data_IF_331071484039
#
_entry.id   IF_331071484039
#
_cell.length_a   1.000
_cell.length_b   1.000
_cell.length_c   1.000
_cell.angle_alpha   90.00
_cell.angle_beta   90.00
_cell.angle_gamma   90.00
#
_symmetry.space_group_name_H-M   'P 1'
#
loop_
_entity.id
_entity.type
_entity.pdbx_description
1 polymer ?
#
# COMPACT_ATOMS: atom_id res chain seq x y z
N UNK A 1 5.46 15.25 -1.37
CA UNK A 1 6.54 14.71 -0.54
C UNK A 1 6.00 15.59 1.20
N UNK A 2 5.53 16.87 1.22
CA UNK A 2 4.82 16.99 2.45
C UNK A 2 3.93 16.28 3.11
N UNK A 3 3.24 16.27 2.19
CA UNK A 3 1.58 15.31 2.39
C UNK A 3 2.14 13.60 2.54
N UNK A 4 3.21 13.51 2.26
CA UNK A 4 3.43 12.02 2.39
C UNK A 4 3.42 11.50 3.82
N UNK A 5 4.33 12.71 4.56
CA UNK A 5 5.19 12.72 5.96
C UNK A 5 4.16 12.40 7.18
N UNK A 6 2.65 13.19 6.66
CA UNK A 6 1.56 13.78 7.42
C UNK A 6 0.90 12.58 7.47
N UNK A 7 1.11 12.01 6.12
CA UNK A 7 0.06 10.32 6.19
C UNK A 7 0.90 9.47 6.33
N UNK A 8 2.15 9.01 6.77
CA UNK A 8 3.05 8.21 7.43
C UNK A 8 2.15 8.18 8.88
N UNK A 9 2.51 9.82 9.56
CA UNK A 9 2.45 10.43 10.37
C UNK A 9 0.54 9.58 11.17
N UNK A 10 -0.42 9.70 10.13
CA UNK A 10 -1.74 9.23 10.74
C UNK A 10 -1.68 7.71 10.50
N UNK A 11 -0.57 7.14 9.71
CA UNK A 11 -0.77 5.69 9.32
C UNK A 11 0.24 4.86 10.71
N UNK A 12 0.49 5.65 11.83
CA UNK A 12 1.65 5.08 12.62
C UNK A 12 1.22 3.74 13.34
N UNK A 13 0.22 3.55 13.05
CA UNK A 13 -0.48 2.18 14.23
C UNK A 13 -0.42 1.22 12.95
N UNK A 14 -0.05 1.15 11.71
CA UNK A 14 -0.14 0.28 10.87
C UNK A 14 1.45 0.25 10.40
N UNK A 15 2.48 1.22 10.65
CA UNK A 15 3.60 0.82 10.34
C UNK A 15 4.24 -0.51 10.63
N UNK A 16 5.15 -1.18 9.55
CA UNK A 16 5.59 -2.69 9.94
C UNK A 16 5.09 -3.74 9.14
N UNK A 17 3.77 -3.64 8.91
CA UNK A 17 2.45 -4.56 9.20
C UNK A 17 1.55 -4.48 7.37
N UNK A 18 1.39 -3.11 7.15
CA UNK A 18 0.69 -2.66 5.78
C UNK A 18 1.29 -1.55 4.81
N UNK A 19 2.21 -1.05 5.68
CA UNK A 19 3.29 0.19 5.31
C UNK A 19 4.58 0.21 6.23
N UNK A 20 5.23 0.50 5.19
CA UNK A 20 6.85 0.24 5.90
C UNK A 20 6.90 1.13 7.11
N UNK A 21 8.13 1.06 7.99
CA UNK A 21 8.16 1.81 8.86
C UNK A 21 8.87 3.29 8.50
N UNK A 22 8.38 4.27 9.32
CA UNK A 22 9.23 5.64 8.93
C UNK A 22 9.92 6.31 10.24
N UNK A 23 11.58 5.53 9.79
CA UNK A 23 12.55 5.66 10.54
C UNK A 23 12.95 7.08 10.72
N UNK A 24 12.84 7.51 9.81
CA UNK A 24 13.40 9.16 9.89
C UNK A 24 13.33 10.32 8.88
N UNK A 25 12.90 11.41 8.87
CA UNK A 25 12.82 12.54 8.34
C UNK A 25 13.48 13.89 8.60
N UNK A 26 13.84 14.40 7.84
CA UNK A 26 14.93 15.68 8.02
C UNK A 26 14.98 16.46 7.11
N UNK A 27 16.07 18.08 7.27
CA UNK A 27 16.45 18.41 6.15
C UNK A 27 18.31 18.26 5.96
N UNK A 28 18.74 18.05 5.10
CA UNK A 28 20.16 17.78 5.17
C UNK A 28 20.62 18.58 3.99
N UNK A 29 21.35 19.53 3.64
CA UNK A 29 22.20 20.32 2.88
C UNK A 29 21.44 21.42 2.27
N UNK A 30 20.22 21.80 2.79
CA UNK A 30 19.42 23.02 2.00
C UNK A 30 17.83 21.84 1.51
N UNK A 31 17.92 21.08 1.50
CA UNK A 31 17.24 20.09 1.00
C UNK A 31 16.66 18.98 1.65
N UNK A 32 15.14 19.16 1.81
CA UNK A 32 14.61 17.74 2.54
C UNK A 32 15.28 16.62 2.17
N UNK A 33 14.92 15.51 2.51
CA UNK A 33 16.10 14.32 2.99
C UNK A 33 14.89 13.42 3.65
N UNK A 34 14.88 12.18 3.24
CA UNK A 34 13.71 11.45 3.66
C UNK A 34 14.59 9.69 3.56
N UNK A 35 14.40 9.31 4.47
CA UNK A 35 15.49 7.96 3.84
C UNK A 35 13.70 7.22 4.96
N UNK A 36 12.95 6.36 3.96
CA UNK A 36 12.05 5.52 4.46
C UNK A 36 12.78 4.62 4.37
N UNK A 37 13.35 4.12 5.73
CA UNK A 37 14.17 3.00 6.22
C UNK A 37 13.46 1.62 6.36
N UNK A 38 13.21 0.31 5.82
CA UNK A 38 12.45 -0.71 5.75
C UNK A 38 14.03 -1.46 6.11
N UNK A 39 14.37 -2.61 6.70
CA UNK A 39 15.33 -3.56 6.61
C UNK A 39 14.22 -4.59 5.40
N UNK A 40 13.86 -4.42 4.30
CA UNK A 40 12.60 -4.87 3.99
C UNK A 40 13.65 -5.27 2.24
N UNK A 41 13.13 -7.12 2.49
CA UNK A 41 13.33 -7.35 0.92
C UNK A 41 12.03 -7.87 0.51
N UNK A 42 11.43 -6.94 -0.74
CA UNK A 42 10.67 -6.98 -0.85
C UNK A 42 10.86 -6.33 -2.59
N UNK A 43 10.06 -7.18 -3.83
CA UNK A 43 10.01 -6.66 -5.02
C UNK A 43 8.20 -6.31 -5.19
N UNK A 44 8.10 -5.10 -6.18
CA UNK A 44 7.17 -4.72 -6.77
C UNK A 44 6.09 -5.53 -7.29
N UNK A 45 4.99 -5.71 -7.12
CA UNK A 45 3.72 -6.20 -7.80
C UNK A 45 4.02 -6.20 -8.88
N UNK A 46 4.30 -5.29 -9.66
CA UNK A 46 4.70 -4.74 -11.58
C UNK A 46 5.56 -6.05 -11.86
N UNK A 47 6.28 -6.57 -10.92
CA UNK A 47 7.29 -7.56 -11.55
C UNK A 47 6.73 -9.03 -11.26
N UNK A 48 5.38 -9.15 -10.94
CA UNK A 48 4.83 -10.96 -10.95
C UNK A 48 3.94 -10.86 -11.93
N UNK A 49 4.10 -12.34 -12.23
CA UNK A 49 3.07 -12.40 -13.76
C UNK A 49 1.47 -13.42 -12.94
N UNK A 50 2.29 -13.51 -11.66
CA UNK A 50 1.18 -14.54 -10.69
C UNK A 50 0.96 -14.39 -9.49
N UNK A 51 0.28 -14.34 -8.80
CA UNK A 51 -0.10 -13.97 -7.11
C UNK A 51 -1.13 -15.26 -7.08
N UNK A 52 -0.45 -15.58 -5.22
CA UNK A 52 -1.65 -15.94 -4.82
C UNK A 52 -3.00 -15.64 -4.34
N UNK A 53 -4.20 -16.75 -3.91
CA UNK A 53 -5.07 -15.80 -3.54
C UNK A 53 -4.78 -15.51 -1.80
N UNK A 54 -4.24 -15.75 -1.52
CA UNK A 54 -3.50 -15.34 -0.07
C UNK A 54 -2.84 -13.78 -0.55
N UNK A 55 -2.03 -13.62 -1.20
CA UNK A 55 -1.24 -12.04 -1.47
C UNK A 55 -2.62 -11.22 -2.06
N UNK A 56 -3.90 -11.78 -3.20
CA UNK A 56 -4.74 -11.07 -3.08
C UNK A 56 -5.64 -10.62 -2.33
N UNK A 57 -6.12 -11.20 -0.93
CA UNK A 57 -6.77 -11.01 0.06
C UNK A 57 -5.90 -10.33 0.36
N UNK A 58 -4.61 -10.14 0.86
CA UNK A 58 -3.80 -9.43 1.51
C UNK A 58 -3.29 -7.70 1.21
N UNK A 59 -3.45 -7.90 -0.11
CA UNK A 59 -3.59 -6.71 -0.41
C UNK A 59 -5.04 -5.69 -0.41
N UNK A 60 -6.19 -6.71 -0.23
CA UNK A 60 -7.33 -6.15 -0.11
C UNK A 60 -7.25 -5.94 1.74
N UNK A 61 -6.49 -6.50 2.65
CA UNK A 61 -6.73 -6.21 3.91
C UNK A 61 -5.56 -4.90 4.13
N UNK A 62 -4.69 -4.48 3.42
CA UNK A 62 -3.41 -3.72 3.97
C UNK A 62 -4.38 -2.25 3.19
N UNK A 63 -4.94 -2.29 1.98
CA UNK A 63 -5.65 -0.94 1.59
C UNK A 63 -7.02 -1.18 2.65
N UNK A 64 -7.88 -1.99 3.12
CA UNK A 64 -8.80 -1.92 4.15
C UNK A 64 -8.04 -1.28 5.41
N UNK A 65 -7.49 -1.82 5.72
CA UNK A 65 -6.20 -0.97 7.11
C UNK A 65 -6.30 0.54 6.74
N UNK A 66 -5.64 1.07 5.53
CA UNK A 66 -5.48 2.48 5.35
C UNK A 66 -6.72 2.78 5.42
N UNK A 67 -7.58 2.76 4.61
CA UNK A 67 -8.89 3.18 4.97
C UNK A 67 -9.92 3.36 5.71
N UNK A 68 -9.29 2.68 6.79
CA UNK A 68 -10.06 2.22 7.86
C UNK A 68 -9.16 3.65 8.93
N UNK A 69 -7.99 4.55 8.84
CA UNK A 69 -7.61 5.37 9.29
C UNK A 69 -7.88 6.59 8.58
N UNK A 70 -8.99 6.43 7.21
CA UNK A 70 -9.53 8.00 6.70
C UNK A 70 -8.44 8.25 5.68
N UNK A 71 -7.57 7.40 5.04
CA UNK A 71 -6.91 7.72 3.81
C UNK A 71 -7.03 6.86 3.16
N UNK A 72 -7.13 7.76 1.73
CA UNK A 72 -7.50 7.47 0.66
C UNK A 72 -5.56 7.31 -0.16
N UNK A 73 -5.24 6.99 -0.93
CA UNK A 73 -3.84 6.90 -1.48
C UNK A 73 -4.23 7.49 -2.78
N UNK A 74 -4.87 7.10 -3.53
CA UNK A 74 -5.04 7.83 -4.93
C UNK A 74 -4.16 7.64 -5.96
N UNK A 75 -3.18 6.63 -5.95
CA UNK A 75 -2.60 6.19 -7.01
C UNK A 75 -2.15 4.54 -6.64
N UNK A 76 -3.44 4.01 -7.34
CA UNK A 76 -3.00 2.25 -6.72
C UNK A 76 -2.86 2.26 -8.36
N UNK A 77 -1.40 1.62 -8.62
CA UNK A 77 -0.74 1.01 -9.08
C UNK A 77 0.19 -0.74 -9.11
N UNK A 78 0.61 -1.07 -9.85
CA UNK A 78 1.57 -2.29 -9.13
C UNK A 78 2.85 -1.89 -8.36
N UNK A 79 3.39 -0.91 -9.15
CA UNK A 79 4.83 -0.23 -8.62
C UNK A 79 4.27 -0.15 -6.76
N UNK A 80 3.34 0.35 -6.87
CA UNK A 80 2.89 1.16 -5.26
C UNK A 80 2.95 0.07 -4.09
N UNK A 81 2.92 -1.46 -4.88
CA UNK A 81 2.27 -2.94 -3.92
C UNK A 81 3.93 -3.49 -3.60
N UNK A 82 4.35 -3.73 -2.33
CA UNK A 82 5.10 -4.61 -2.57
C UNK A 82 5.28 -5.80 -2.13
N UNK A 83 5.41 -6.84 -2.45
CA UNK A 83 5.29 -7.95 -2.07
C UNK A 83 6.65 -8.55 -1.34
N UNK A 84 6.63 -9.09 0.36
CA UNK A 84 7.46 -9.18 1.25
C UNK A 84 8.25 -10.70 0.51
N UNK A 85 10.00 -10.67 0.43
CA UNK A 85 10.01 -12.00 -0.09
C UNK A 85 10.25 -12.85 1.47
N UNK A 86 9.96 -12.42 2.95
CA UNK A 86 10.20 -13.30 3.50
C UNK A 86 8.62 -13.58 4.48
N UNK A 87 8.00 -13.06 4.21
CA UNK A 87 6.38 -13.57 5.07
C UNK A 87 5.10 -13.22 4.46
N UNK A 88 5.26 -13.18 2.63
CA UNK A 88 3.99 -12.95 2.35
C UNK A 88 2.92 -12.05 2.40
N UNK A 89 3.35 -11.00 3.39
CA UNK A 89 3.15 -9.80 3.66
C UNK A 89 3.22 -8.27 2.37
N UNK A 90 2.39 -7.52 2.47
CA UNK A 90 1.91 -6.62 1.38
C UNK A 90 2.02 -5.19 2.07
N UNK A 91 2.69 -4.34 1.50
CA UNK A 91 3.10 -3.34 1.83
C UNK A 91 2.93 -2.16 0.55
N UNK A 92 1.75 -1.47 1.40
CA UNK A 92 1.40 -0.33 0.00
C UNK A 92 2.91 1.04 0.70
N UNK A 93 3.28 1.17 -0.07
CA UNK A 93 4.20 2.83 -0.54
C UNK A 93 3.91 3.94 -1.45
N UNK A 94 4.76 5.14 -1.95
CA UNK A 94 4.37 6.10 -2.14
C UNK A 94 2.94 7.03 -2.16
N UNK A 95 2.86 6.95 -0.90
CA UNK A 95 1.57 8.23 -0.09
C UNK A 95 1.66 9.65 -0.57
N UNK A 96 2.34 10.01 -1.73
CA UNK A 96 2.41 11.31 -2.36
C UNK A 96 1.25 12.13 -3.22
N UNK A 97 0.59 11.13 -3.44
CA UNK A 97 -0.56 11.76 -3.64
C UNK A 97 -1.94 11.21 -2.97
N UNK A 98 -2.05 11.02 -1.71
CA UNK A 98 -3.01 10.46 -0.38
C UNK A 98 -3.70 11.95 -0.02
N UNK A 99 -4.78 11.63 0.20
CA UNK A 99 -5.90 12.12 1.01
C UNK A 99 -6.19 11.82 2.70
N UNK A 100 -6.68 12.95 3.25
CA UNK A 100 -6.94 12.38 4.42
C UNK A 100 -8.56 12.73 4.58
N UNK A 101 -9.32 11.72 5.25
CA UNK A 101 -10.63 12.23 5.44
C UNK A 101 -11.23 11.94 6.91
N UNK A 102 -11.20 12.95 7.77
CA UNK A 102 -11.44 12.29 9.10
C UNK A 102 -13.14 11.61 9.21
N UNK A 103 -13.91 12.14 8.25
CA UNK A 103 -15.54 11.61 7.87
C UNK A 103 -15.31 10.48 7.25
N UNK A 104 -14.92 9.57 7.41
CA UNK A 104 -14.64 8.27 6.20
C UNK A 104 -16.41 8.44 5.27
N UNK A 105 -17.31 8.41 6.81
CA UNK A 105 -18.82 7.81 5.74
C UNK A 105 -19.31 9.27 4.92
N UNK A 106 -18.81 10.16 4.82
CA UNK A 106 -19.16 11.40 4.23
C UNK A 106 -18.33 11.41 2.85
N UNK A 107 -17.38 10.65 2.89
CA UNK A 107 -16.92 9.97 1.75
C UNK A 107 -16.49 8.40 1.10
N UNK A 108 -17.41 7.63 1.41
CA UNK A 108 -17.54 6.21 2.08
C UNK A 108 -17.32 6.27 0.25
N UNK A 109 -18.06 6.83 -0.82
CA UNK A 109 -18.40 6.41 -2.06
C UNK A 109 -16.67 6.43 -2.59
N UNK A 110 -15.44 7.06 -2.39
CA UNK A 110 -14.39 7.90 -3.08
C UNK A 110 -13.67 6.43 -2.21
N UNK A 111 -13.76 6.20 -1.14
CA UNK A 111 -13.05 4.73 -0.67
C UNK A 111 -13.51 3.79 -1.17
N UNK A 112 -15.11 3.32 -1.84
CA UNK A 112 -15.23 2.29 -2.23
C UNK A 112 -14.62 1.91 -3.90
N UNK A 113 -14.93 3.37 -4.62
CA UNK A 113 -13.97 3.44 -5.67
C UNK A 113 -12.78 2.91 -5.77
N UNK A 114 -11.77 3.45 -5.17
CA UNK A 114 -10.48 3.29 -4.92
C UNK A 114 -10.45 1.47 -4.25
N UNK A 115 -11.08 1.05 -3.71
CA UNK A 115 -11.36 -0.58 -3.70
C UNK A 115 -11.89 -1.17 -4.74
N UNK A 116 -12.31 -0.32 -5.67
CA UNK A 116 -12.68 -1.26 -6.77
C UNK A 116 -11.88 -0.78 -8.13
N UNK A 117 -10.99 -0.31 -8.25
CA UNK A 117 -9.43 0.21 -8.73
C UNK A 117 -8.84 -1.03 -8.30
N UNK A 118 -8.59 -0.85 -6.98
CA UNK A 118 -7.53 -2.29 -6.77
C UNK A 118 -7.85 -3.66 -7.28
N UNK A 119 -9.09 -4.06 -6.73
CA UNK A 119 -10.09 -5.27 -7.29
C UNK A 119 -9.58 -5.64 -8.95
N UNK A 120 -10.00 -4.14 -9.93
CA UNK A 120 -9.41 -4.18 -11.00
C UNK A 120 -8.25 -4.60 -11.54
N UNK A 121 -7.17 -3.87 -10.77
CA UNK A 121 -6.19 -4.13 -11.00
C UNK A 121 -5.15 -5.81 -10.46
N UNK A 122 -6.15 -6.54 -9.72
CA UNK A 122 -5.82 -7.36 -9.44
C UNK A 122 -6.10 -8.47 -10.18
N UNK A 123 -7.03 -8.27 -10.74
CA UNK A 123 -7.87 -8.88 -11.92
C UNK A 123 -7.13 -9.70 -12.74
N UNK A 124 -5.98 -8.57 -13.03
CA UNK A 124 -5.06 -8.99 -14.14
C UNK A 124 -4.23 -9.99 -14.12
N UNK A 125 -3.87 -10.29 -12.73
CA UNK A 125 -3.18 -11.43 -12.63
C UNK A 125 -3.61 -12.76 -11.98
N UNK A 126 -2.87 -13.67 -13.07
CA UNK A 126 -3.78 -15.12 -13.22
C UNK A 126 -3.12 -15.83 -11.38
N UNK A 127 -3.84 -16.44 -11.28
CA UNK A 127 -3.66 -16.98 -9.82
C UNK A 127 -3.11 -18.07 -9.66
N UNK A 128 -1.99 -18.62 -9.08
CA UNK A 128 -1.61 -19.75 -8.98
C UNK A 128 -2.35 -20.83 -8.50
N UNK A 129 -3.11 -20.62 -7.38
CA UNK A 129 -3.73 -21.92 -7.25
C UNK A 129 -5.39 -22.53 -7.53
N UNK A 130 -5.52 -21.24 -8.76
CA UNK A 130 -6.26 -22.04 -10.34
C UNK A 130 -5.39 -22.90 -11.09
N UNK A 131 -4.92 -23.40 -10.91
CA UNK A 131 -3.38 -24.32 -11.47
C UNK A 131 -4.03 -25.92 -10.98
N UNK A 132 -5.31 -26.41 -10.85
CA UNK A 132 -5.74 -27.44 -10.24
C UNK A 132 -4.20 -28.56 -12.03
N UNK A 133 -3.35 -28.84 -11.40
CA UNK A 133 -3.14 -30.24 -11.88
C UNK A 133 -4.14 -31.20 -12.16
N UNK A 134 -4.53 -31.43 -13.26
CA UNK A 134 -5.23 -32.50 -14.00
C UNK A 134 -4.59 -33.65 -13.94
#
# INVERSE_FOLDING_TARGET
>A
MQNEVKIYQILASIQGEFIPKLMCYGYYGGGMCYVIGTSFGGTALTDYKHITERQRVMCLCALNAIHSRGVLHNDIRAENILLSNINDNIYWIDFGMASYHREVKKYWKLFDEEKRELVNLLNQYTLLDSVVIV
#
